data_IF_734846675985
#
_entry.id   IF_734846675985
#
_cell.length_a   1.000
_cell.length_b   1.000
_cell.length_c   1.000
_cell.angle_alpha   90.00
_cell.angle_beta   90.00
_cell.angle_gamma   90.00
#
_symmetry.space_group_name_H-M   'P 1'
#
loop_
_entity.id
_entity.type
_entity.pdbx_description
1 polymer ?
#
# COMPACT_ATOMS: atom_id res chain seq x y z
N UNK A 1 11.95 25.19 11.80
CA UNK A 1 10.89 23.85 11.62
C UNK A 1 10.90 23.24 13.49
N UNK A 2 10.12 23.32 14.16
CA UNK A 2 9.99 21.68 15.18
C UNK A 2 10.24 20.82 14.78
N UNK A 3 11.55 20.46 14.93
CA UNK A 3 11.70 18.81 14.56
C UNK A 3 10.92 17.94 15.10
N UNK A 4 9.25 17.05 14.16
CA UNK A 4 8.83 16.48 15.21
C UNK A 4 9.76 14.82 15.28
N UNK A 5 9.78 14.01 16.06
CA UNK A 5 10.13 12.80 16.32
C UNK A 5 9.38 12.01 16.12
N UNK A 6 9.23 10.83 15.38
CA UNK A 6 8.27 9.65 15.93
C UNK A 6 9.35 8.61 16.45
N UNK A 7 8.45 7.40 17.40
CA UNK A 7 9.06 6.62 17.99
C UNK A 7 9.22 5.60 17.10
N UNK A 8 8.44 5.03 15.39
CA UNK A 8 8.14 4.32 14.40
C UNK A 8 7.62 4.64 13.58
N UNK A 9 7.42 3.96 12.48
CA UNK A 9 6.60 4.67 11.22
C UNK A 9 5.22 4.59 11.17
N UNK A 10 4.50 3.15 12.11
CA UNK A 10 3.11 3.40 12.62
C UNK A 10 2.73 4.57 13.07
N UNK A 11 3.15 5.00 13.64
CA UNK A 11 2.84 6.49 14.43
C UNK A 11 3.00 8.04 13.84
N UNK A 12 4.02 7.76 13.07
CA UNK A 12 4.38 8.96 11.91
C UNK A 12 3.29 9.08 10.88
N UNK A 13 2.40 7.54 10.41
CA UNK A 13 1.57 7.73 9.92
C UNK A 13 0.03 7.64 10.43
N UNK A 14 0.24 7.33 11.62
CA UNK A 14 -1.44 7.73 12.62
C UNK A 14 -1.60 8.72 12.67
N UNK A 15 -0.75 9.76 12.51
CA UNK A 15 -0.58 11.36 12.72
C UNK A 15 -1.43 12.09 11.44
N UNK A 16 -1.69 11.66 10.31
CA UNK A 16 -1.60 12.35 9.24
C UNK A 16 -1.97 11.37 8.56
N UNK A 17 -2.87 10.43 8.48
CA UNK A 17 -3.29 9.74 7.29
C UNK A 17 -4.64 9.69 7.56
N UNK A 18 -5.72 8.96 6.42
CA UNK A 18 -6.58 8.67 6.34
C UNK A 18 -6.97 7.12 6.64
N UNK A 19 -6.83 6.25 7.76
CA UNK A 19 -7.41 5.20 7.85
C UNK A 19 -8.87 4.80 7.67
N UNK A 20 -8.54 3.45 6.92
CA UNK A 20 -9.83 2.45 6.19
C UNK A 20 -9.68 1.30 6.83
N UNK A 21 -10.92 0.12 6.96
CA UNK A 21 -10.68 -1.42 7.16
C UNK A 21 -9.91 -2.05 6.19
N UNK A 22 -9.69 -3.17 6.31
CA UNK A 22 -9.11 -3.59 5.36
C UNK A 22 -10.04 -3.84 3.80
N UNK A 23 -9.27 -3.98 2.78
CA UNK A 23 -9.88 -3.44 1.67
C UNK A 23 -9.51 -4.88 0.36
N UNK A 24 -10.22 -5.16 -0.53
CA UNK A 24 -9.98 -5.94 -1.54
C UNK A 24 -10.53 -5.09 -2.62
N UNK A 25 -9.82 -4.31 -3.45
CA UNK A 25 -9.57 -3.87 -4.97
C UNK A 25 -9.88 -4.58 -5.74
N UNK A 26 -11.15 -5.37 -6.10
CA UNK A 26 -11.67 -6.47 -7.05
C UNK A 26 -12.63 -5.74 -8.05
N UNK A 27 -12.71 -6.45 -8.94
CA UNK A 27 -14.21 -6.21 -10.13
C UNK A 27 -15.60 -6.31 -9.39
N UNK A 28 -15.56 -6.58 -8.01
CA UNK A 28 -16.56 -6.20 -7.16
C UNK A 28 -16.88 -5.06 -6.75
N UNK A 29 -17.43 -5.20 -5.77
CA UNK A 29 -18.50 -4.10 -4.71
C UNK A 29 -17.98 -4.72 -3.69
N UNK A 30 -16.95 -5.45 -3.38
CA UNK A 30 -16.72 -5.82 -2.05
C UNK A 30 -15.51 -4.32 -1.26
N UNK A 31 -14.67 -3.91 -1.65
CA UNK A 31 -14.36 -2.91 -1.28
C UNK A 31 -15.23 -1.82 -0.89
N UNK A 32 -16.97 -1.47 -1.87
CA UNK A 32 -17.53 -0.39 -1.58
C UNK A 32 -18.39 -0.45 -0.02
N UNK A 33 -18.82 -2.53 -0.13
CA UNK A 33 -19.14 -2.63 1.18
C UNK A 33 -18.71 -2.64 2.26
N UNK A 34 -17.69 -3.00 2.24
CA UNK A 34 -16.57 -2.87 3.36
C UNK A 34 -16.38 -1.37 3.71
N UNK A 35 -16.20 -0.02 2.71
CA UNK A 35 -16.45 1.17 3.48
C UNK A 35 -18.00 1.70 4.00
N UNK A 36 -18.66 1.12 3.38
CA UNK A 36 -20.13 1.39 3.87
C UNK A 36 -20.24 1.08 5.29
N UNK A 37 -19.88 -0.37 5.26
CA UNK A 37 -19.44 -1.12 7.03
C UNK A 37 -18.95 -0.47 8.02
N UNK A 38 -17.47 0.52 7.28
CA UNK A 38 -17.07 0.89 8.02
C UNK A 38 -17.72 2.49 8.66
N UNK A 39 -18.30 2.80 7.90
CA UNK A 39 -18.85 4.05 8.01
C UNK A 39 -20.05 3.89 8.68
N UNK A 40 -20.82 3.32 8.58
CA UNK A 40 -22.03 2.82 10.05
C UNK A 40 -21.59 2.18 11.45
N UNK A 41 -19.96 2.07 11.25
CA UNK A 41 -19.56 1.64 12.84
C UNK A 41 -18.98 2.76 13.39
N UNK A 42 -18.96 3.88 12.74
CA UNK A 42 -18.54 5.23 12.87
C UNK A 42 -16.73 5.49 12.86
N UNK A 43 -16.00 4.30 11.82
CA UNK A 43 -14.56 4.43 12.36
C UNK A 43 -13.87 5.01 12.16
N UNK A 44 -14.57 5.81 10.91
CA UNK A 44 -13.96 6.75 10.31
C UNK A 44 -13.21 7.92 11.25
N UNK A 45 -12.43 8.76 10.47
CA UNK A 45 -11.60 9.81 11.13
C UNK A 45 -13.00 11.18 11.53
N UNK A 46 -12.81 11.41 12.43
CA UNK A 46 -13.68 13.01 12.58
C UNK A 46 -13.40 14.15 11.69
N UNK A 47 -14.65 14.00 10.26
CA UNK A 47 -14.43 15.04 9.13
C UNK A 47 -13.88 14.08 8.36
N UNK A 48 -14.03 13.05 7.87
CA UNK A 48 -13.78 12.42 6.70
C UNK A 48 -15.15 12.47 5.91
N UNK A 49 -14.78 12.87 4.76
CA UNK A 49 -15.89 12.82 3.76
C UNK A 49 -15.94 11.27 2.99
N UNK A 50 -17.08 11.08 3.20
CA UNK A 50 -17.29 9.55 2.12
C UNK A 50 -18.47 9.41 1.73
N UNK A 51 -18.42 9.21 0.14
CA UNK A 51 -19.02 8.97 -0.73
C UNK A 51 -18.76 7.24 -1.43
N UNK A 52 -20.02 6.43 -1.18
CA UNK A 52 -20.31 5.14 -2.07
C UNK A 52 -21.39 5.21 -3.07
N UNK A 53 -21.05 5.21 -4.29
CA UNK A 53 -21.84 4.97 -5.48
C UNK A 53 -22.11 4.03 -6.59
N UNK A 54 -23.25 3.05 -6.04
CA UNK A 54 -22.73 1.93 -6.68
C UNK A 54 -21.59 1.12 -6.40
N UNK A 55 -20.84 0.13 -7.25
CA UNK A 55 -19.63 -0.23 -6.71
C UNK A 55 -18.04 0.36 -6.24
N UNK A 56 -18.61 1.84 -6.74
CA UNK A 56 -17.16 2.74 -6.60
C UNK A 56 -17.62 3.22 -5.46
N UNK A 57 -16.38 3.47 -4.72
CA UNK A 57 -16.06 4.58 -3.57
C UNK A 57 -14.96 5.82 -3.58
N UNK A 58 -15.62 6.84 -2.80
CA UNK A 58 -14.47 7.93 -2.48
C UNK A 58 -14.30 8.47 -1.00
N UNK A 59 -12.87 9.23 -0.76
CA UNK A 59 -13.04 8.86 0.84
C UNK A 59 -12.29 10.55 0.78
N UNK A 60 -12.33 11.46 1.18
CA UNK A 60 -11.39 12.47 1.53
C UNK A 60 -10.94 12.79 3.17
N UNK A 61 -9.70 13.05 3.63
CA UNK A 61 -9.54 13.87 4.96
C UNK A 61 -8.58 14.49 4.92
N UNK A 62 -8.71 15.66 5.48
CA UNK A 62 -8.04 16.81 5.14
C UNK A 62 -7.06 16.92 3.72
N UNK A 63 -5.79 16.75 3.31
CA UNK A 63 -5.07 16.42 2.03
C UNK A 63 -5.07 14.78 1.50
N UNK A 64 -5.78 14.15 2.58
CA UNK A 64 -5.17 12.42 1.61
C UNK A 64 -7.11 12.22 1.05
N UNK A 65 -6.97 11.38 0.11
CA UNK A 65 -8.52 10.93 -0.28
C UNK A 65 -7.77 9.88 -1.15
N UNK A 66 -8.80 8.65 -1.43
CA UNK A 66 -8.50 7.87 -1.93
C UNK A 66 -10.02 7.35 -2.85
N UNK A 67 -10.02 7.32 -4.00
CA UNK A 67 -11.12 6.62 -4.44
C UNK A 67 -10.65 5.34 -5.39
N UNK A 68 -11.87 4.64 -5.78
CA UNK A 68 -12.08 3.32 -6.47
C UNK A 68 -12.90 3.12 -7.11
N UNK A 69 -13.00 3.15 -8.49
CA UNK A 69 -13.94 2.59 -9.57
C UNK A 69 -13.50 1.29 -10.21
N UNK A 70 -14.36 0.50 -9.52
CA UNK A 70 -13.71 -0.93 -10.36
C UNK A 70 -14.64 -1.44 -11.90
N UNK A 71 -15.33 -0.16 -12.07
CA UNK A 71 -16.18 -0.17 -13.38
C UNK A 71 -15.62 0.56 -14.62
N UNK A 72 -14.06 1.22 -14.47
CA UNK A 72 -13.42 1.85 -15.15
C UNK A 72 -13.92 1.67 -16.80
N UNK A 73 -12.96 0.89 -16.87
CA UNK A 73 -13.60 0.31 -18.09
C UNK A 73 -13.89 -1.34 -18.27
N UNK A 74 -14.19 -2.09 -19.65
CA UNK A 74 -13.89 -3.14 -19.59
C UNK A 74 -12.59 -3.86 -19.19
N UNK A 75 -12.70 -5.27 -17.96
CA UNK A 75 -11.42 -5.42 -17.42
C UNK A 75 -10.38 -4.43 -17.00
N UNK A 76 -10.84 -2.97 -16.33
CA UNK A 76 -10.01 -1.84 -16.35
C UNK A 76 -10.58 -1.06 -15.22
N UNK A 77 -10.07 -1.21 -13.75
CA UNK A 77 -10.29 -0.03 -12.77
C UNK A 77 -9.11 0.55 -12.51
N UNK A 78 -9.74 1.85 -12.02
CA UNK A 78 -9.00 3.35 -11.28
C UNK A 78 -9.20 3.29 -10.33
N UNK A 79 -7.71 3.32 -9.34
CA UNK A 79 -7.86 3.53 -8.55
C UNK A 79 -6.87 4.98 -8.06
N UNK A 80 -7.62 5.95 -8.02
CA UNK A 80 -7.46 7.26 -7.64
C UNK A 80 -6.69 7.64 -6.00
N UNK A 81 -5.53 7.91 -6.04
CA UNK A 81 -4.47 8.55 -4.55
C UNK A 81 -4.30 9.15 -4.56
N UNK A 82 -4.64 10.70 -3.59
CA UNK A 82 -3.13 11.83 -3.16
C UNK A 82 -3.50 11.37 -1.62
N UNK A 83 -2.17 12.08 -1.08
CA UNK A 83 -1.49 11.83 0.10
C UNK A 83 -1.00 10.30 1.15
N UNK A 84 -1.42 9.97 2.13
CA UNK A 84 -1.18 8.68 3.00
C UNK A 84 -2.13 7.82 3.76
N UNK A 85 -2.45 6.86 3.38
CA UNK A 85 -4.08 6.42 3.29
C UNK A 85 -3.30 4.43 3.81
N UNK A 86 -4.08 4.47 5.49
CA UNK A 86 -3.44 3.46 6.24
C UNK A 86 -4.93 2.79 6.11
N UNK A 87 -4.56 1.03 5.74
CA UNK A 87 -5.23 0.11 5.81
C UNK A 87 -4.95 -0.94 7.82
N UNK A 88 -6.48 -0.61 8.51
CA UNK A 88 -6.45 -1.49 9.42
C UNK A 88 -6.29 -2.79 9.31
N UNK A 89 -5.44 -3.36 8.40
CA UNK A 89 -5.21 -5.02 8.00
C UNK A 89 -4.59 -4.70 7.04
N UNK A 90 -5.15 -5.97 6.20
CA UNK A 90 -4.76 -6.55 4.95
C UNK A 90 -5.49 -5.89 3.76
N UNK A 91 -4.69 -5.29 2.56
CA UNK A 91 -5.17 -4.99 1.33
C UNK A 91 -4.38 -6.17 0.11
N UNK A 92 -5.61 -5.82 -0.86
CA UNK A 92 -5.91 -6.77 -2.14
C UNK A 92 -5.74 -5.89 -3.08
N UNK A 93 -4.87 -5.74 -4.13
CA UNK A 93 -5.04 -5.47 -5.36
C UNK A 93 -5.66 -6.27 -6.37
N UNK A 94 -6.54 -5.65 -6.97
CA UNK A 94 -7.41 -6.86 -8.42
C UNK A 94 -7.45 -8.14 -7.97
N UNK A 95 -7.58 -8.29 -8.90
CA UNK A 95 -7.27 -10.28 -9.31
C UNK A 95 -7.18 -10.25 -10.67
N UNK A 96 -7.15 -11.85 -10.92
CA UNK A 96 -6.78 -12.39 -12.69
C UNK A 96 -7.32 -11.74 -13.43
N UNK A 97 -6.79 -11.53 -14.07
CA UNK A 97 -7.32 -10.76 -15.53
C UNK A 97 -7.61 -9.12 -15.35
N UNK A 98 -7.71 -8.38 -14.73
CA UNK A 98 -8.19 -7.32 -13.79
C UNK A 98 -6.74 -5.91 -14.03
N UNK A 99 -6.80 -4.81 -15.15
CA UNK A 99 -5.92 -4.08 -14.30
C UNK A 99 -6.32 -2.69 -13.63
N UNK A 100 -5.58 -2.82 -12.60
CA UNK A 100 -5.71 -1.47 -12.30
C UNK A 100 -4.95 -0.82 -12.46
N UNK A 101 -5.35 0.29 -12.52
CA UNK A 101 -4.66 1.78 -13.30
C UNK A 101 -4.93 2.61 -11.73
N UNK A 102 -3.78 3.60 -12.09
CA UNK A 102 -3.60 4.80 -10.27
C UNK A 102 -3.14 5.63 -10.55
N UNK A 103 -3.91 6.70 -10.30
CA UNK A 103 -3.79 8.15 -10.83
C UNK A 103 -3.46 8.79 -9.23
N UNK A 104 -2.53 9.51 -9.56
CA UNK A 104 -2.22 10.65 -8.63
C UNK A 104 -0.95 10.16 -7.54
N UNK A 105 -0.88 10.84 -6.97
CA UNK A 105 0.58 10.12 -5.70
C UNK A 105 0.07 10.39 -4.19
N UNK A 106 0.53 9.09 -4.08
CA UNK A 106 0.46 8.65 -1.99
C UNK A 106 0.71 6.99 -2.10
N UNK A 107 0.93 7.61 -0.91
CA UNK A 107 1.38 5.93 0.27
C UNK A 107 0.16 5.22 0.82
N UNK A 108 0.01 4.21 0.36
CA UNK A 108 -1.12 2.98 0.98
C UNK A 108 0.10 2.29 1.97
N UNK A 109 -0.39 2.32 2.84
CA UNK A 109 0.64 1.83 4.23
C UNK A 109 -0.55 0.18 4.80
N UNK A 110 -0.61 -0.98 4.84
CA UNK A 110 -1.20 -2.11 5.17
C UNK A 110 -0.10 -2.57 6.73
N UNK A 111 -0.69 -1.34 7.95
CA UNK A 111 -0.81 -1.49 8.87
C UNK A 111 -1.12 -2.83 9.82
N UNK A 112 -1.98 -3.86 9.19
CA UNK A 112 -2.46 -4.57 10.24
C UNK A 112 -3.56 -4.35 11.07
N UNK A 113 -3.96 -5.21 11.68
CA UNK A 113 -4.99 -4.87 12.55
C UNK A 113 -4.47 -5.39 14.26
N UNK A 114 -4.68 -4.94 15.05
CA UNK A 114 -4.41 -5.04 16.95
C UNK A 114 -4.83 -6.67 16.83
N UNK A 115 -5.21 -7.43 16.34
CA UNK A 115 -5.79 -9.14 16.23
C UNK A 115 -4.07 -9.86 16.06
N UNK A 116 -3.68 -10.12 17.39
CA UNK A 116 -2.28 -11.06 16.71
C UNK A 116 -2.90 -12.27 17.12
N UNK A 117 -4.09 -13.01 16.93
CA UNK A 117 -4.33 -13.79 16.39
C UNK A 117 -4.36 -14.63 14.77
N UNK A 118 -4.07 -13.97 14.45
CA UNK A 118 -4.33 -14.19 13.09
C UNK A 118 -2.80 -14.33 12.50
N UNK A 119 -2.67 -15.47 11.92
CA UNK A 119 -1.57 -16.17 11.48
C UNK A 119 -1.09 -15.40 10.13
N UNK A 120 0.30 -15.84 9.73
CA UNK A 120 0.97 -15.66 8.75
C UNK A 120 0.16 -15.69 7.30
N UNK A 121 -0.17 -15.29 6.41
CA UNK A 121 -1.16 -15.81 5.19
C UNK A 121 -2.35 -16.14 4.98
N UNK A 122 -2.85 -15.64 6.20
CA UNK A 122 -4.57 -15.40 6.53
C UNK A 122 -4.71 -13.97 6.69
N UNK A 123 -5.88 -13.93 5.75
CA UNK A 123 -6.59 -12.83 5.23
C UNK A 123 -7.03 -11.66 6.37
N UNK A 124 -6.66 -10.74 6.70
CA UNK A 124 -7.24 -9.82 7.67
C UNK A 124 -6.98 -9.34 8.45
N UNK A 125 -5.85 -9.35 8.93
CA UNK A 125 -4.85 -8.51 10.22
C UNK A 125 -3.48 -8.06 10.69
N UNK A 126 -2.64 -8.53 9.55
CA UNK A 126 -1.23 -8.44 10.01
C UNK A 126 -0.66 -7.63 8.67
N UNK A 127 -1.11 -7.07 8.21
CA UNK A 127 -0.45 -6.05 8.00
C UNK A 127 0.07 -6.25 5.85
N UNK A 128 -0.38 -7.10 5.60
CA UNK A 128 -0.01 -7.94 4.20
C UNK A 128 -0.62 -6.84 2.88
N UNK A 129 0.49 -6.87 1.91
CA UNK A 129 -0.12 -6.53 0.46
C UNK A 129 0.01 -7.64 -0.33
N UNK A 130 -1.32 -8.10 -1.19
CA UNK A 130 -1.28 -8.97 -2.21
C UNK A 130 -1.64 -8.12 -3.93
N UNK A 131 -0.78 -8.26 -4.73
CA UNK A 131 -1.21 -7.76 -5.90
C UNK A 131 -1.27 -9.02 -6.73
N UNK A 132 -2.44 -9.01 -7.44
CA UNK A 132 -2.73 -9.70 -8.20
C UNK A 132 -3.47 -9.60 -9.96
N UNK A 133 -3.09 -8.19 -10.03
CA UNK A 133 -3.47 -7.45 -11.38
C UNK A 133 -1.93 -6.44 -11.90
N UNK A 134 -2.00 -6.19 -12.98
CA UNK A 134 -1.47 -5.25 -13.72
C UNK A 134 -1.73 -3.48 -12.87
N UNK A 135 -0.92 -3.32 -12.32
CA UNK A 135 -0.63 -2.37 -11.36
C UNK A 135 -0.44 -1.02 -11.89
N UNK A 136 -0.70 -0.41 -12.76
CA UNK A 136 -0.03 0.54 -14.26
C UNK A 136 -0.32 1.98 -13.80
N UNK A 137 0.50 3.26 -13.79
CA UNK A 137 -0.25 4.40 -13.57
C UNK A 137 -0.47 4.94 -14.45
N UNK A 138 -1.70 5.73 -15.09
CA UNK A 138 -1.90 5.92 -15.90
C UNK A 138 -1.47 6.94 -16.55
N UNK A 139 -0.60 7.89 -16.04
CA UNK A 139 0.29 8.88 -16.45
C UNK A 139 2.13 8.02 -16.84
N UNK A 140 2.64 9.28 -16.13
CA UNK A 140 4.66 8.94 -16.05
C UNK A 140 4.81 8.55 -14.77
N UNK A 141 5.32 7.25 -14.67
CA UNK A 141 5.88 6.92 -13.52
C UNK A 141 7.45 7.21 -13.69
N UNK A 142 7.92 7.92 -12.04
CA UNK A 142 7.20 8.34 -10.85
C UNK A 142 6.83 9.83 -10.96
N UNK A 143 7.08 10.23 -12.14
CA UNK A 143 6.70 12.11 -12.13
C UNK A 143 5.45 12.49 -11.86
N UNK A 144 4.04 11.96 -12.85
CA UNK A 144 3.37 12.61 -12.69
C UNK A 144 2.07 11.37 -11.31
N UNK A 145 2.50 10.01 -11.95
CA UNK A 145 1.55 9.27 -11.05
C UNK A 145 2.50 8.46 -10.16
N UNK A 146 2.47 8.40 -9.08
CA UNK A 146 3.55 7.25 -8.07
C UNK A 146 2.82 6.45 -6.77
N UNK A 147 2.80 5.78 -6.75
CA UNK A 147 2.26 4.54 -5.84
C UNK A 147 3.35 4.24 -5.13
N UNK A 148 3.00 4.59 -3.75
CA UNK A 148 4.16 3.86 -2.46
C UNK A 148 3.17 2.80 -1.96
N UNK A 149 3.62 1.46 -1.92
CA UNK A 149 2.94 0.42 -1.16
C UNK A 149 3.84 -0.04 -0.13
N UNK A 150 3.33 0.00 0.78
CA UNK A 150 3.86 -0.32 2.46
C UNK A 150 3.60 -1.39 3.01
N UNK A 151 3.80 -2.49 3.15
CA UNK A 151 3.09 -3.85 4.09
C UNK A 151 3.96 -3.54 5.79
N UNK A 152 3.57 -3.79 6.15
CA UNK A 152 3.90 -3.77 7.95
C UNK A 152 5.05 -5.09 7.69
N UNK A 153 4.40 -5.95 7.37
CA UNK A 153 4.55 -7.70 7.13
C UNK A 153 5.04 -7.96 5.63
N UNK A 154 4.32 -8.19 4.83
CA UNK A 154 4.11 -8.98 3.72
C UNK A 154 3.95 -8.37 2.35
N UNK A 155 4.62 -8.26 1.39
CA UNK A 155 4.41 -7.88 0.07
C UNK A 155 4.09 -9.33 -0.96
N UNK A 156 2.78 -9.84 -1.38
CA UNK A 156 2.91 -11.39 -2.59
C UNK A 156 2.72 -10.28 -4.03
N UNK A 157 3.48 -10.50 -4.71
CA UNK A 157 3.57 -10.15 -6.22
C UNK A 157 3.23 -11.17 -7.03
N UNK A 158 1.60 -11.11 -7.40
CA UNK A 158 1.40 -11.95 -8.37
C UNK A 158 1.60 -13.69 -7.84
N UNK A 159 1.08 -14.11 -6.42
CA UNK A 159 1.68 -15.31 -5.79
C UNK A 159 0.14 -16.07 -6.17
N UNK A 160 -0.56 -15.80 -6.39
CA UNK A 160 -2.10 -16.14 -6.88
C UNK A 160 -2.25 -17.26 -7.88
N UNK A 161 -3.48 -18.25 -7.94
CA UNK A 161 -3.37 -19.22 -9.04
C UNK A 161 -3.44 -18.74 -10.64
N UNK A 162 -2.53 -18.71 -11.20
CA UNK A 162 -2.48 -18.53 -13.05
C UNK A 162 -2.10 -16.21 -12.96
N UNK A 163 -2.25 -16.07 -12.10
CA UNK A 163 -1.25 -14.47 -11.37
C UNK A 163 -0.05 -14.37 -12.55
N UNK A 164 0.16 -14.30 -13.78
CA UNK A 164 1.55 -14.28 -14.31
C UNK A 164 1.48 -13.37 -15.45
N UNK A 165 2.80 -13.30 -15.78
CA UNK A 165 2.70 -11.81 -17.19
C UNK A 165 2.71 -10.31 -16.36
N UNK A 166 2.12 -10.32 -15.24
CA UNK A 166 1.89 -9.24 -14.97
C UNK A 166 3.18 -8.02 -14.63
N UNK A 167 2.05 -6.42 -14.91
CA UNK A 167 2.81 -5.46 -15.47
C UNK A 167 2.72 -4.52 -13.96
N UNK A 168 3.40 -4.00 -13.22
CA UNK A 168 3.77 -3.53 -12.43
C UNK A 168 4.38 -2.23 -11.66
N UNK A 169 4.22 -0.84 -11.93
CA UNK A 169 4.97 0.40 -11.36
C UNK A 169 4.94 0.80 -10.29
N UNK A 170 5.45 0.91 -8.86
CA UNK A 170 5.46 1.37 -7.89
C UNK A 170 6.76 1.01 -7.15
N UNK A 171 6.58 2.31 -6.17
CA UNK A 171 7.74 2.04 -4.74
C UNK A 171 7.26 1.01 -3.66
N UNK A 172 8.24 -0.27 -3.37
CA UNK A 172 7.46 -1.35 -2.94
C UNK A 172 8.09 -1.26 -1.16
N UNK A 173 7.88 -1.63 -0.17
CA UNK A 173 8.79 -1.80 0.77
C UNK A 173 7.63 -3.15 1.78
N UNK A 174 8.51 -3.75 2.25
CA UNK A 174 7.78 -5.03 3.13
C UNK A 174 8.58 -4.63 4.41
N UNK A 175 8.06 -4.77 5.10
CA UNK A 175 8.79 -5.00 6.44
C UNK A 175 9.36 -6.35 6.71
N UNK A 176 9.09 -7.40 6.49
CA UNK A 176 9.86 -8.78 6.40
C UNK A 176 9.96 -9.18 4.84
N UNK A 177 9.18 -9.63 3.91
CA UNK A 177 8.95 -10.25 2.76
C UNK A 177 8.25 -9.43 1.81
N UNK A 178 9.50 -9.15 0.56
CA UNK A 178 8.52 -9.16 -0.88
C UNK A 178 8.77 -10.34 -1.70
N UNK A 179 7.73 -11.15 -1.69
CA UNK A 179 7.75 -12.18 -2.32
C UNK A 179 6.94 -11.80 -3.96
N UNK A 180 7.88 -12.01 -5.34
CA UNK A 180 7.34 -12.43 -6.46
C UNK A 180 7.65 -13.49 -7.37
N UNK A 181 6.22 -13.97 -7.33
CA UNK A 181 6.37 -15.19 -8.34
C UNK A 181 6.31 -15.31 -9.55
N UNK A 182 6.76 -16.09 -10.36
CA UNK A 182 6.45 -15.88 -12.05
C UNK A 182 7.32 -14.57 -12.67
N UNK A 183 6.64 -15.02 -14.27
CA UNK A 183 7.54 -14.14 -15.08
C UNK A 183 6.99 -12.44 -15.39
N UNK A 184 7.17 -11.95 -14.04
CA UNK A 184 6.45 -10.64 -14.09
C UNK A 184 6.91 -9.48 -14.55
N UNK A 185 7.12 -8.04 -14.88
CA UNK A 185 7.70 -6.99 -15.46
C UNK A 185 7.39 -5.92 -14.26
N UNK A 186 8.48 -6.17 -12.93
CA UNK A 186 8.33 -4.60 -12.39
C UNK A 186 9.38 -3.75 -12.21
N UNK A 187 8.97 -2.46 -12.62
CA UNK A 187 9.57 -1.12 -12.38
C UNK A 187 9.47 -0.54 -10.87
N UNK A 188 10.29 0.11 -10.44
CA UNK A 188 10.38 0.29 -8.61
C UNK A 188 11.22 0.61 -8.38
N UNK A 189 11.01 0.68 -7.19
CA UNK A 189 12.62 -0.07 -5.89
C UNK A 189 11.60 -1.03 -4.73
N UNK A 190 12.28 -2.09 -4.14
CA UNK A 190 12.07 -2.85 -3.75
C UNK A 190 13.02 -2.53 -1.91
N UNK A 191 12.32 -2.48 -1.15
CA UNK A 191 12.96 -2.29 0.43
C UNK A 191 12.44 -3.44 1.35
N UNK A 192 12.93 -4.51 1.83
CA UNK A 192 12.55 -5.34 2.53
C UNK A 192 13.74 -6.36 3.23
N UNK A 193 13.87 -6.73 4.42
CA UNK A 193 14.57 -8.09 4.98
C UNK A 193 14.89 -9.37 4.21
N UNK A 194 13.67 -9.51 3.39
CA UNK A 194 14.23 -11.17 3.00
C UNK A 194 12.85 -10.81 1.04
N UNK A 195 13.97 -11.08 -0.08
CA UNK A 195 13.13 -10.63 -1.09
C UNK A 195 13.05 -12.31 -1.83
N UNK A 196 12.23 -12.67 -2.23
CA UNK A 196 12.12 -14.13 -2.57
C UNK A 196 11.21 -13.98 -4.13
N UNK A 197 12.21 -14.54 -4.77
CA UNK A 197 11.58 -14.44 -6.48
C UNK A 197 10.79 -15.46 -7.19
N UNK A 198 10.52 -16.88 -6.17
CA UNK A 198 9.67 -18.03 -6.45
C UNK A 198 10.84 -18.63 -6.96
N UNK A 199 9.99 -20.24 -7.91
CA UNK A 199 10.55 -20.72 -8.83
C UNK A 199 11.23 -20.19 -10.20
N UNK A 200 10.42 -18.98 -10.84
CA UNK A 200 10.01 -18.42 -12.22
C UNK A 200 10.52 -16.78 -12.07
N UNK A 201 12.27 -16.04 -12.32
CA UNK A 201 12.45 -15.22 -12.30
C UNK A 201 11.50 -13.93 -12.65
N UNK A 202 11.13 -12.68 -12.28
CA UNK A 202 10.67 -11.52 -12.56
C UNK A 202 11.39 -10.83 -12.81
N UNK A 203 11.70 -9.81 -13.85
CA UNK A 203 12.20 -9.28 -14.44
C UNK A 203 11.72 -7.66 -13.58
N UNK A 204 13.13 -6.97 -13.13
CA UNK A 204 12.95 -5.80 -11.77
C UNK A 204 13.81 -4.73 -12.70
N UNK A 205 13.40 -3.82 -12.76
CA UNK A 205 14.01 -2.52 -13.60
C UNK A 205 13.90 -1.42 -12.54
N UNK A 206 15.09 -1.07 -12.11
CA UNK A 206 14.87 0.54 -11.19
C UNK A 206 14.83 1.44 -12.06
N UNK A 207 13.97 2.43 -11.17
CA UNK A 207 13.70 3.52 -11.58
C UNK A 207 14.64 4.94 -10.71
N UNK A 208 15.63 5.02 -11.48
CA UNK A 208 16.58 6.24 -10.90
C UNK A 208 15.73 7.16 -10.50
N UNK A 209 14.74 7.74 -11.11
CA UNK A 209 14.08 9.23 -10.89
C UNK A 209 13.03 9.18 -9.84
N UNK A 210 12.97 7.99 -9.27
CA UNK A 210 11.92 7.55 -8.21
C UNK A 210 12.62 8.76 -6.95
N UNK A 211 13.59 8.58 -6.56
CA UNK A 211 14.28 9.39 -5.61
C UNK A 211 13.76 10.80 -4.91
N UNK A 212 13.52 11.33 -6.42
CA UNK A 212 13.40 12.88 -6.27
C UNK A 212 11.68 12.97 -6.23
N UNK A 213 11.14 11.57 -6.74
CA UNK A 213 9.44 11.95 -6.86
C UNK A 213 8.85 10.73 -6.11
N UNK A 214 9.60 10.79 -4.72
CA UNK A 214 8.96 9.89 -3.79
C UNK A 214 7.43 10.01 -2.98
N UNK A 215 6.32 9.31 -3.13
CA UNK A 215 5.41 9.44 -2.65
C UNK A 215 5.21 9.94 -1.33
N UNK A 216 4.39 11.02 -1.03
CA UNK A 216 4.23 11.32 0.27
C UNK A 216 4.07 10.46 1.55
N UNK A 217 4.73 10.28 2.74
CA UNK A 217 4.63 9.28 3.64
C UNK A 217 5.39 8.48 3.32
N UNK A 218 5.99 7.92 2.12
CA UNK A 218 7.10 6.82 2.04
C UNK A 218 8.30 7.11 2.94
N UNK A 219 9.02 5.74 3.73
CA UNK A 219 10.14 5.99 4.30
C UNK A 219 11.04 6.58 3.39
N UNK A 220 11.90 7.79 3.38
CA UNK A 220 12.99 8.76 3.00
C UNK A 220 12.22 9.61 2.11
N UNK A 221 11.11 9.90 1.81
CA UNK A 221 10.51 11.12 1.34
C UNK A 221 10.31 12.51 2.14
N UNK A 222 10.19 11.80 3.31
CA UNK A 222 10.09 13.56 3.91
C UNK A 222 11.52 12.91 4.96
N UNK A 223 11.89 14.36 5.39
CA UNK A 223 12.57 14.51 6.86
C UNK A 223 12.27 13.85 7.81
N UNK A 224 11.78 12.36 8.08
CA UNK A 224 11.60 11.83 9.17
C UNK A 224 12.46 11.44 10.33
N UNK A 225 12.54 12.16 11.53
CA UNK A 225 13.64 11.34 12.22
C UNK A 225 12.81 10.23 12.95
N UNK A 226 13.05 9.24 12.80
CA UNK A 226 12.54 7.95 14.01
C UNK A 226 13.71 8.01 14.70
N UNK A 227 13.67 8.27 16.16
CA UNK A 227 14.21 7.98 17.05
C UNK A 227 14.44 6.38 17.22
N UNK A 228 14.93 5.85 16.76
CA UNK A 228 15.53 4.40 17.09
C UNK A 228 16.22 4.37 18.29
N UNK A 229 15.92 3.86 19.71
CA UNK A 229 16.44 4.11 20.92
C UNK A 229 17.67 3.27 20.76
N UNK A 230 18.46 3.18 20.50
CA UNK A 230 20.06 2.94 19.95
C UNK A 230 20.54 3.02 22.01
N UNK A 231 20.13 2.27 22.77
CA UNK A 231 20.80 2.41 23.80
C UNK A 231 22.34 1.62 22.98
N UNK A 232 23.49 2.48 22.78
CA UNK A 232 25.13 2.56 23.27
C UNK A 232 25.54 1.60 24.70
N UNK A 233 25.06 0.22 24.52
CA UNK A 233 25.83 -0.55 25.90
C UNK A 233 27.44 -0.65 25.32
N UNK A 234 27.89 0.24 25.83
CA UNK A 234 29.76 0.20 25.95
C UNK A 234 29.71 -0.87 27.10
N UNK A 235 30.93 -1.43 26.77
CA UNK A 235 31.44 -2.64 27.66
C UNK A 235 32.65 -2.70 28.69
N UNK A 236 32.27 -0.95 28.67
CA UNK A 236 33.54 0.30 29.60
C UNK A 236 32.77 0.83 31.11
N UNK A 237 31.81 -0.09 31.51
CA UNK A 237 30.59 0.72 32.46
C UNK A 237 30.14 -0.19 33.35
N UNK A 238 30.23 -1.65 33.11
CA UNK A 238 29.97 -2.41 34.37
C UNK A 238 31.54 -2.97 35.37
#
# INVERSE_FOLDING_TARGET
GTSTTYPDYDTFFDTYCLTLPPLVLDDSNSAAIAITQYQIEGSFPVGADVSVTGDSFTITYGTNSISYDPTHAADTALLTINGMIKIEGDLVIGEKSLDVLYDGRGTIYAAGGTDTSVEAGEAGAIGDIDVHSNLIPVGIFPTQDVLGVVAKRDIYLADGPGDSQLYMAAAFYGGREIKSTKQNQIAGTFVCDVFDMGTNVPKIYQVPELINNLPPGLIGAEDIWITTGFKERSWRVD
#
